data_IF_226818364267
#
_entry.id   IF_226818364267
#
_cell.length_a   1.000
_cell.length_b   1.000
_cell.length_c   1.000
_cell.angle_alpha   90.00
_cell.angle_beta   90.00
_cell.angle_gamma   90.00
#
_symmetry.space_group_name_H-M   'P 1'
#
loop_
_entity.id
_entity.type
_entity.pdbx_description
1 polymer ?
#
# COMPACT_ATOMS: atom_id res chain seq x y z
N UNK A 1 -22.69 -20.45 3.82
CA UNK A 1 -24.31 -20.48 3.22
C UNK A 1 -24.93 -21.14 4.24
N UNK A 2 -24.29 -21.46 5.51
CA UNK A 2 -25.54 -22.51 6.39
C UNK A 2 -26.60 -21.51 7.10
N UNK A 3 -26.13 -19.98 7.02
CA UNK A 3 -26.77 -19.35 7.89
C UNK A 3 -28.36 -19.39 6.95
N UNK A 4 -28.80 -19.24 5.58
CA UNK A 4 -29.35 -19.18 4.99
C UNK A 4 -30.55 -20.59 4.73
N UNK A 5 -30.07 -21.54 4.88
CA UNK A 5 -30.53 -22.81 5.26
C UNK A 5 -31.11 -22.54 6.68
N UNK A 6 -30.67 -22.33 7.49
CA UNK A 6 -31.18 -22.01 9.09
C UNK A 6 -32.72 -21.26 8.92
N UNK A 7 -32.46 -19.76 8.00
CA UNK A 7 -33.70 -19.15 7.70
C UNK A 7 -34.75 -20.17 7.41
N UNK A 8 -34.78 -20.82 6.53
CA UNK A 8 -35.74 -21.33 5.44
C UNK A 8 -35.91 -22.26 6.57
N UNK A 9 -35.14 -22.99 7.25
CA UNK A 9 -36.25 -24.54 8.13
C UNK A 9 -36.38 -23.51 9.02
N UNK A 10 -36.13 -22.88 10.32
CA UNK A 10 -37.06 -21.52 11.04
C UNK A 10 -38.05 -21.16 10.67
N UNK A 11 -38.18 -20.98 9.49
CA UNK A 11 -39.36 -20.09 8.46
C UNK A 11 -40.71 -21.09 8.43
N UNK A 12 -40.02 -22.27 8.14
CA UNK A 12 -41.11 -23.20 8.02
C UNK A 12 -41.43 -23.79 9.41
N UNK A 13 -40.03 -24.05 10.19
CA UNK A 13 -40.90 -24.46 12.04
C UNK A 13 -41.95 -23.50 12.30
N UNK A 14 -41.67 -22.38 12.14
CA UNK A 14 -42.75 -21.26 12.74
C UNK A 14 -43.93 -21.80 12.20
N UNK A 15 -43.91 -21.35 10.48
CA UNK A 15 -45.15 -21.77 10.41
C UNK A 15 -46.11 -23.12 10.44
N UNK A 16 -44.92 -24.36 10.33
CA UNK A 16 -45.76 -25.46 10.74
C UNK A 16 -46.06 -25.35 12.41
N UNK A 17 -45.36 -24.89 12.79
CA UNK A 17 -45.94 -25.11 14.92
C UNK A 17 -46.92 -24.03 15.21
N UNK A 18 -47.28 -23.08 14.33
CA UNK A 18 -48.35 -22.32 14.86
C UNK A 18 -49.59 -22.98 13.99
N UNK A 19 -49.76 -23.38 12.55
CA UNK A 19 -50.93 -23.22 12.31
C UNK A 19 -50.95 -24.71 12.23
N UNK A 20 -50.50 -25.90 12.54
CA UNK A 20 -50.63 -27.47 12.20
C UNK A 20 -50.73 -27.89 13.96
N UNK A 21 -49.89 -27.15 14.77
CA UNK A 21 -49.64 -28.20 16.19
C UNK A 21 -50.71 -28.12 17.04
N UNK A 22 -51.79 -28.77 17.48
CA UNK A 22 -52.93 -28.33 18.30
C UNK A 22 -52.85 -28.25 19.67
N UNK A 23 -51.79 -28.94 20.10
CA UNK A 23 -51.43 -29.05 21.70
C UNK A 23 -50.53 -27.70 22.13
N UNK A 24 -51.20 -26.56 22.79
CA UNK A 24 -50.32 -25.64 23.46
C UNK A 24 -49.23 -25.74 23.93
N UNK A 25 -48.35 -26.59 24.08
CA UNK A 25 -47.03 -26.95 24.76
C UNK A 25 -46.22 -27.15 23.62
N UNK A 26 -46.72 -28.09 22.85
CA UNK A 26 -45.56 -28.67 21.56
C UNK A 26 -45.62 -27.42 20.57
N UNK A 27 -47.46 -26.49 20.67
CA UNK A 27 -47.27 -25.62 19.76
C UNK A 27 -46.31 -24.18 19.94
N UNK A 28 -46.04 -24.02 21.24
CA UNK A 28 -45.26 -22.92 21.29
C UNK A 28 -43.69 -23.42 21.46
N UNK A 29 -43.35 -24.73 21.98
CA UNK A 29 -42.11 -25.65 21.86
C UNK A 29 -41.86 -25.49 20.03
N UNK A 30 -42.48 -25.77 19.43
CA UNK A 30 -41.50 -25.77 17.78
C UNK A 30 -42.00 -24.31 17.38
N UNK A 31 -42.95 -23.65 16.97
CA UNK A 31 -43.56 -22.74 16.61
C UNK A 31 -42.88 -21.63 17.28
N UNK A 32 -43.05 -21.37 18.48
CA UNK A 32 -42.61 -20.08 19.13
C UNK A 32 -41.16 -19.94 19.44
N UNK A 33 -40.21 -21.20 19.50
CA UNK A 33 -38.46 -21.62 19.59
C UNK A 33 -38.24 -20.96 18.00
N UNK A 34 -38.72 -21.85 17.07
CA UNK A 34 -38.27 -21.50 15.65
C UNK A 34 -38.70 -19.95 15.15
N UNK A 35 -39.80 -19.37 15.61
CA UNK A 35 -39.85 -17.82 15.41
C UNK A 35 -38.82 -16.79 16.08
N UNK A 36 -38.20 -17.52 17.59
CA UNK A 36 -37.12 -16.83 18.06
C UNK A 36 -35.84 -17.08 17.59
N UNK A 37 -35.63 -18.19 17.24
CA UNK A 37 -34.18 -18.63 16.14
C UNK A 37 -34.39 -18.05 14.63
N UNK A 38 -35.21 -17.76 14.01
CA UNK A 38 -35.35 -17.09 12.89
C UNK A 38 -35.32 -15.54 12.81
N UNK A 39 -36.11 -14.96 14.24
CA UNK A 39 -35.77 -13.94 14.28
C UNK A 39 -34.38 -13.20 14.95
N UNK A 40 -33.47 -14.82 15.93
CA UNK A 40 -32.33 -14.24 16.25
C UNK A 40 -31.50 -14.55 15.15
N UNK A 41 -31.69 -15.32 13.72
CA UNK A 41 -30.75 -15.36 12.55
C UNK A 41 -30.71 -14.43 11.43
N UNK A 42 -32.15 -13.83 11.73
CA UNK A 42 -32.33 -12.52 10.73
C UNK A 42 -31.31 -11.63 11.76
N UNK A 43 -31.51 -11.04 12.97
CA UNK A 43 -30.55 -10.45 14.13
C UNK A 43 -28.68 -10.47 13.47
N UNK A 44 -28.39 -11.67 13.35
CA UNK A 44 -27.48 -12.28 13.39
C UNK A 44 -26.51 -12.03 12.12
N UNK A 45 -27.77 -12.37 10.97
CA UNK A 45 -27.24 -11.78 9.48
C UNK A 45 -26.88 -10.24 9.71
N UNK A 46 -27.75 -9.89 9.90
CA UNK A 46 -27.92 -7.96 9.79
C UNK A 46 -26.64 -7.40 10.05
N UNK A 47 -26.09 -7.96 11.54
CA UNK A 47 -25.03 -7.73 12.40
C UNK A 47 -23.86 -8.01 11.12
N UNK A 48 -23.69 -9.12 10.90
CA UNK A 48 -22.61 -9.99 9.73
C UNK A 48 -22.47 -8.87 8.55
N UNK A 49 -23.58 -8.45 8.08
CA UNK A 49 -23.54 -7.35 6.71
C UNK A 49 -23.03 -6.20 6.84
N UNK A 50 -23.68 -5.50 8.10
CA UNK A 50 -23.55 -4.17 8.77
C UNK A 50 -22.47 -3.73 9.10
N UNK A 51 -21.91 -4.77 10.59
CA UNK A 51 -20.71 -4.44 11.26
C UNK A 51 -20.07 -5.44 10.91
N UNK A 52 -19.58 -6.31 10.14
CA UNK A 52 -18.76 -7.61 9.86
C UNK A 52 -18.69 -8.27 10.87
N UNK A 53 -19.73 -8.81 11.44
CA UNK A 53 -19.55 -9.47 13.14
C UNK A 53 -19.29 -10.99 12.66
N UNK A 54 -18.18 -11.60 13.46
CA UNK A 54 -17.94 -12.62 12.63
C UNK A 54 -16.84 -12.72 12.44
N UNK A 55 -16.06 -11.32 11.67
CA UNK A 55 -14.56 -11.68 11.40
C UNK A 55 -13.93 -10.68 12.08
N UNK A 56 -12.80 -10.82 12.16
CA UNK A 56 -11.61 -9.98 12.53
C UNK A 56 -10.42 -9.50 11.54
N UNK A 57 -9.87 -8.45 12.12
CA UNK A 57 -9.03 -7.72 10.69
C UNK A 57 -7.20 -8.48 11.35
N UNK A 58 -6.80 -8.73 10.39
CA UNK A 58 -5.36 -9.13 10.71
C UNK A 58 -4.65 -8.29 9.17
N UNK A 59 -3.32 -7.54 10.41
CA UNK A 59 -2.45 -6.82 9.71
C UNK A 59 -1.25 -7.67 8.92
N UNK A 60 -0.66 -7.14 8.22
CA UNK A 60 0.42 -8.03 7.69
C UNK A 60 1.48 -6.68 7.47
N UNK A 61 2.60 -7.35 7.85
CA UNK A 61 4.14 -6.53 7.41
C UNK A 61 4.87 -6.34 6.40
N UNK A 62 4.87 -6.04 4.98
CA UNK A 62 6.22 -6.52 4.16
C UNK A 62 6.89 -5.19 3.75
N UNK A 63 8.69 -5.59 3.88
CA UNK A 63 9.02 -4.56 3.68
C UNK A 63 10.36 -5.01 2.67
N UNK A 64 10.33 -4.53 1.60
CA UNK A 64 11.25 -4.86 0.40
C UNK A 64 11.99 -3.47 -0.13
N UNK A 65 13.55 -3.88 -0.29
CA UNK A 65 14.10 -2.72 -0.91
C UNK A 65 14.03 -2.54 -2.16
N UNK A 66 13.65 -0.92 -2.22
CA UNK A 66 13.70 -0.63 -3.69
C UNK A 66 14.98 0.03 -4.57
N UNK A 67 15.16 0.18 -5.82
CA UNK A 67 16.16 0.57 -6.64
C UNK A 67 15.50 1.93 -7.25
N UNK A 68 17.38 2.72 -7.72
CA UNK A 68 17.09 3.98 -8.64
C UNK A 68 16.21 4.14 -9.56
N UNK A 69 14.96 5.14 -9.85
CA UNK A 69 14.59 5.12 -10.98
C UNK A 69 15.15 6.24 -12.32
N UNK A 70 16.58 6.24 -11.77
CA UNK A 70 17.58 7.09 -12.70
C UNK A 70 18.74 6.57 -13.11
N UNK A 71 19.49 6.78 -13.91
CA UNK A 71 20.18 5.98 -14.05
C UNK A 71 20.94 5.09 -13.32
N UNK A 72 21.49 4.06 -13.24
CA UNK A 72 21.97 2.91 -12.48
C UNK A 72 23.83 2.92 -12.23
N UNK A 73 24.15 3.57 -13.11
CA UNK A 73 25.70 4.16 -12.93
C UNK A 73 25.82 5.28 -11.95
N UNK A 74 24.39 5.72 -11.45
CA UNK A 74 24.44 7.19 -10.77
C UNK A 74 25.23 6.77 -9.52
N UNK A 75 25.72 7.37 -8.83
CA UNK A 75 26.33 7.09 -7.17
C UNK A 75 25.45 7.72 -6.40
N UNK A 76 24.12 7.82 -6.60
CA UNK A 76 23.11 8.20 -5.89
C UNK A 76 21.75 7.77 -6.39
N UNK A 77 20.45 7.41 -5.31
CA UNK A 77 19.31 6.95 -5.57
C UNK A 77 18.43 8.12 -6.40
N UNK A 78 17.46 8.17 -7.21
CA UNK A 78 16.39 8.55 -7.49
C UNK A 78 15.15 8.30 -7.44
N UNK A 79 14.41 9.14 -6.72
CA UNK A 79 12.66 8.44 -6.81
C UNK A 79 12.10 9.45 -7.60
N UNK A 80 11.19 9.43 -8.39
CA UNK A 80 9.68 10.43 -8.93
C UNK A 80 8.75 10.29 -7.90
N UNK A 81 8.05 11.25 -7.64
CA UNK A 81 6.93 11.18 -7.18
C UNK A 81 5.63 12.12 -7.96
N UNK A 82 4.36 11.95 -8.21
CA UNK A 82 3.31 12.22 -8.47
C UNK A 82 2.38 12.04 -7.35
N UNK A 83 1.82 13.14 -6.41
CA UNK A 83 0.50 13.33 -6.13
C UNK A 83 -0.79 12.60 -6.57
N UNK A 84 -1.65 11.78 -5.93
CA UNK A 84 -2.61 12.04 -6.05
C UNK A 84 -3.96 12.53 -5.82
N UNK A 85 -4.84 13.47 -6.60
CA UNK A 85 -5.38 14.64 -6.16
C UNK A 85 -4.43 15.82 -5.55
N UNK A 86 -5.01 16.93 -5.02
CA UNK A 86 -4.74 18.11 -3.84
C UNK A 86 -4.23 17.91 -2.69
N UNK A 87 -3.42 18.08 -2.08
CA UNK A 87 -3.10 18.03 -0.78
C UNK A 87 -4.10 16.58 0.36
N UNK A 88 -3.32 15.28 -0.50
CA UNK A 88 -4.22 13.97 0.01
C UNK A 88 -2.62 13.33 0.94
N UNK A 89 -1.42 13.98 0.79
CA UNK A 89 -0.46 12.63 0.90
C UNK A 89 -0.02 11.52 0.31
N UNK A 90 -0.68 11.51 -0.84
CA UNK A 90 -0.98 10.08 -1.22
C UNK A 90 -0.49 10.14 -2.69
N UNK A 91 0.30 9.35 -3.00
CA UNK A 91 1.42 9.82 -4.07
C UNK A 91 1.71 8.28 -5.32
N UNK A 92 1.46 8.53 -6.26
CA UNK A 92 2.37 7.69 -7.28
C UNK A 92 3.76 7.66 -7.09
N UNK A 93 4.50 6.19 -7.04
CA UNK A 93 6.10 6.41 -7.03
C UNK A 93 6.47 5.56 -8.55
N UNK A 94 7.56 6.35 -8.56
CA UNK A 94 8.27 5.78 -9.86
C UNK A 94 9.87 5.18 -9.48
N UNK A 95 10.21 4.40 -9.58
CA UNK A 95 11.42 3.41 -8.74
C UNK A 95 11.46 1.75 -9.16
N UNK A 96 12.87 1.24 -9.67
CA UNK A 96 12.76 -0.25 -9.83
C UNK A 96 12.91 -1.08 -8.55
N UNK A 97 11.65 -1.92 -8.56
CA UNK A 97 11.59 -2.87 -7.37
C UNK A 97 12.46 -3.76 -7.69
N UNK A 98 13.37 -4.11 -8.40
CA UNK A 98 14.67 -5.27 -8.87
C UNK A 98 15.28 -4.42 -9.07
N UNK A 99 16.90 -4.55 -8.48
CA UNK A 99 18.12 -4.10 -9.38
C UNK A 99 18.43 -4.15 -10.44
N UNK A 100 18.24 -5.88 -10.93
CA UNK A 100 18.19 -6.25 -12.40
C UNK A 100 17.23 -5.38 -13.30
N UNK A 101 16.13 -4.88 -12.91
CA UNK A 101 14.81 -4.15 -14.02
C UNK A 101 15.66 -3.31 -14.93
N UNK A 102 15.50 -3.34 -16.33
CA UNK A 102 15.73 -2.17 -17.15
C UNK A 102 15.47 -1.09 -16.76
N UNK A 103 13.98 -0.61 -16.69
CA UNK A 103 13.01 0.17 -16.54
C UNK A 103 12.68 0.06 -15.00
N UNK A 104 12.53 1.43 -14.58
CA UNK A 104 11.86 1.76 -13.58
C UNK A 104 10.34 1.58 -13.67
N UNK A 105 9.45 1.06 -12.72
CA UNK A 105 7.85 0.69 -12.52
C UNK A 105 7.21 2.01 -12.12
N UNK A 106 6.36 2.20 -12.62
CA UNK A 106 5.14 3.31 -11.56
C UNK A 106 4.60 1.97 -10.74
N UNK A 107 4.65 2.30 -9.57
CA UNK A 107 4.14 1.88 -8.15
C UNK A 107 2.92 2.90 -7.39
N UNK A 108 2.27 2.09 -7.06
CA UNK A 108 1.25 2.60 -6.29
C UNK A 108 0.34 3.40 -7.19
N UNK A 109 0.07 3.28 -8.45
CA UNK A 109 -1.14 3.87 -9.28
C UNK A 109 -2.32 3.15 -8.99
N UNK A 110 -3.20 3.72 -8.47
CA UNK A 110 -4.59 3.24 -8.24
C UNK A 110 -5.48 2.42 -9.30
N UNK A 111 -5.52 0.91 -9.15
CA UNK A 111 -6.66 0.53 -10.00
C UNK A 111 -8.12 0.88 -10.54
N UNK A 112 -8.19 1.30 -11.79
CA UNK A 112 -9.64 1.78 -12.18
C UNK A 112 -10.11 1.50 -12.25
N UNK A 113 -10.38 0.41 -12.58
CA UNK A 113 -11.12 -1.00 -12.93
C UNK A 113 -11.65 -1.49 -11.29
N UNK A 114 -10.97 -1.30 -10.44
CA UNK A 114 -11.48 -1.46 -8.82
C UNK A 114 -11.39 -0.27 -8.07
N UNK A 115 -11.97 0.49 -8.28
CA UNK A 115 -12.33 1.52 -7.52
C UNK A 115 -12.12 1.39 -6.15
N UNK A 116 -13.17 0.65 -5.50
CA UNK A 116 -13.39 0.32 -4.19
C UNK A 116 -12.10 -0.56 -4.02
N UNK A 117 -11.54 -0.77 -3.84
CA UNK A 117 -10.25 -1.37 -3.31
C UNK A 117 -9.28 -0.36 -3.78
N UNK A 118 -9.08 0.41 -4.87
CA UNK A 118 -8.06 1.74 -4.92
C UNK A 118 -8.00 2.64 -3.83
N UNK A 119 -9.36 2.86 -3.31
CA UNK A 119 -9.51 4.19 -2.50
C UNK A 119 -9.17 3.06 -1.04
N UNK A 120 -8.73 2.17 -1.09
CA UNK A 120 -8.52 1.23 0.54
C UNK A 120 -7.33 1.43 0.55
N UNK A 121 -6.54 1.92 -0.60
CA UNK A 121 -4.83 1.81 -0.99
C UNK A 121 -4.12 3.88 -0.62
N UNK A 122 -3.34 3.19 0.08
CA UNK A 122 -2.55 4.75 -0.33
C UNK A 122 -1.22 4.45 0.19
N UNK A 123 -0.05 5.40 -0.23
CA UNK A 123 1.41 5.00 -0.71
C UNK A 123 1.72 6.82 -0.21
N UNK A 124 2.69 7.17 0.72
CA UNK A 124 3.22 7.78 1.28
C UNK A 124 5.24 7.88 1.25
N UNK A 125 5.73 9.00 1.42
CA UNK A 125 7.54 8.58 1.60
C UNK A 125 7.40 9.04 3.21
N UNK A 126 8.57 8.94 3.47
CA UNK A 126 9.50 9.44 4.46
C UNK A 126 10.95 9.64 4.22
N UNK A 127 11.49 10.60 4.92
CA UNK A 127 12.74 10.79 4.71
C UNK A 127 13.67 10.31 5.93
N UNK A 128 14.82 9.25 5.90
CA UNK A 128 15.43 8.79 6.77
C UNK A 128 16.88 8.80 6.95
N UNK A 129 17.36 8.79 7.89
CA UNK A 129 19.10 8.24 8.27
C UNK A 129 19.53 7.05 8.10
N UNK A 130 18.99 6.18 6.74
CA UNK A 130 19.37 4.87 6.59
C UNK A 130 20.33 4.94 5.67
N UNK A 131 21.11 4.03 5.22
CA UNK A 131 21.64 3.61 3.44
C UNK A 131 21.02 3.50 2.44
N UNK A 132 19.50 2.64 2.67
CA UNK A 132 18.87 2.05 1.80
C UNK A 132 17.64 2.60 1.80
N UNK A 133 17.08 2.89 0.73
CA UNK A 133 15.15 3.02 0.25
C UNK A 133 14.84 1.48 0.56
N UNK A 134 13.73 1.64 1.01
CA UNK A 134 12.59 0.78 1.29
C UNK A 134 11.48 1.46 0.87
N UNK A 135 10.60 -0.09 0.94
CA UNK A 135 9.03 -0.22 0.94
C UNK A 135 8.80 -1.16 2.19
N UNK A 136 8.15 -0.56 2.97
CA UNK A 136 7.25 -0.94 3.71
C UNK A 136 5.43 -0.65 4.01
N UNK A 137 4.80 -1.99 3.29
CA UNK A 137 3.41 -1.92 2.67
C UNK A 137 2.96 -2.94 4.05
N UNK A 138 1.97 -2.25 5.13
CA UNK A 138 0.69 -3.16 5.56
C UNK A 138 -0.39 -3.12 5.20
N UNK A 139 -0.41 -4.07 5.14
CA UNK A 139 -2.27 -4.63 4.61
C UNK A 139 -2.70 -5.48 5.54
N UNK A 140 -3.88 -4.62 5.68
CA UNK A 140 -5.06 -5.37 6.81
C UNK A 140 -6.06 -5.63 5.91
N UNK A 141 -6.38 -7.02 6.43
CA UNK A 141 -7.23 -8.02 5.25
C UNK A 141 -8.26 -8.54 6.52
N UNK A 142 -9.48 -8.70 6.23
CA UNK A 142 -10.41 -9.07 7.11
C UNK A 142 -10.39 -11.29 6.83
N UNK A 143 -10.39 -11.25 7.72
CA UNK A 143 -10.39 -13.13 8.04
C UNK A 143 -11.57 -13.11 8.76
N UNK A 144 -12.03 -14.56 8.63
CA UNK A 144 -13.01 -15.08 9.48
C UNK A 144 -12.25 -15.47 10.85
N UNK A 145 -13.18 -15.60 12.45
CA UNK A 145 -12.96 -15.50 13.33
C UNK A 145 -12.83 -16.75 14.24
N UNK A 146 -13.60 -17.59 13.41
CA UNK A 146 -13.80 -18.83 13.59
C UNK A 146 -13.86 -19.85 12.44
N UNK A 147 -13.89 -20.72 12.39
CA UNK A 147 -15.02 -21.87 11.84
C UNK A 147 -15.93 -21.78 11.42
N UNK A 148 -16.74 -21.44 12.86
CA UNK A 148 -18.09 -21.61 12.70
C UNK A 148 -18.98 -20.35 12.31
N UNK A 149 -18.27 -19.31 12.27
CA UNK A 149 -18.82 -18.02 11.45
C UNK A 149 -18.53 -18.15 9.99
N UNK A 150 -17.03 -18.81 9.42
CA UNK A 150 -16.86 -19.07 8.32
C UNK A 150 -17.88 -19.95 7.77
N UNK A 151 -18.81 -21.02 8.31
CA UNK A 151 -19.70 -21.86 8.03
C UNK A 151 -21.02 -21.48 8.01
N UNK A 152 -20.91 -20.71 8.74
CA UNK A 152 -22.74 -20.01 9.05
C UNK A 152 -22.54 -18.84 7.93
N UNK A 153 -21.54 -17.91 7.84
CA UNK A 153 -21.94 -16.61 6.95
C UNK A 153 -21.45 -16.44 5.61
N UNK A 154 -19.99 -17.83 5.18
CA UNK A 154 -19.46 -17.37 3.92
C UNK A 154 -20.55 -17.97 2.46
N UNK A 155 -20.74 -16.76 2.36
CA UNK A 155 -21.84 -17.14 1.41
C UNK A 155 -21.38 -16.19 -0.23
N UNK A 156 -20.60 -15.47 0.02
CA UNK A 156 -19.79 -14.36 -0.60
C UNK A 156 -17.89 -14.09 -0.66
N UNK A 157 -17.29 -14.78 -0.97
CA UNK A 157 -16.05 -14.48 -1.35
C UNK A 157 -15.32 -13.29 0.27
N UNK A 158 -15.55 -13.32 1.06
CA UNK A 158 -15.69 -12.01 2.17
C UNK A 158 -14.06 -12.57 2.85
N UNK A 159 -13.79 -13.90 2.67
CA UNK A 159 -12.43 -14.34 3.20
C UNK A 159 -11.12 -13.30 2.62
N UNK A 160 -10.61 -13.37 3.27
CA UNK A 160 -9.25 -12.40 2.87
C UNK A 160 -9.45 -10.55 2.66
N UNK A 161 -11.06 -10.05 2.47
CA UNK A 161 -11.41 -8.96 1.90
C UNK A 161 -10.54 -7.75 2.55
N UNK A 162 -10.02 -6.82 1.42
CA UNK A 162 -8.77 -5.60 1.56
C UNK A 162 -9.35 -4.69 2.46
N UNK A 163 -8.97 -4.60 3.69
CA UNK A 163 -9.82 -3.26 4.31
C UNK A 163 -9.29 -2.13 4.41
N UNK A 164 -7.74 -1.95 4.40
CA UNK A 164 -6.75 -1.36 4.29
C UNK A 164 -5.64 -1.50 3.30
N UNK A 165 -4.73 -0.53 3.21
CA UNK A 165 -3.29 -0.69 2.60
C UNK A 165 -2.53 0.12 2.73
N UNK A 166 -1.53 0.39 3.19
CA UNK A 166 -0.50 1.39 3.89
C UNK A 166 0.81 1.46 3.36
N UNK A 167 1.06 2.00 2.69
CA UNK A 167 2.81 1.46 2.28
C UNK A 167 3.93 2.95 2.11
N UNK A 168 4.38 2.62 2.87
CA UNK A 168 5.68 4.02 3.06
C UNK A 168 6.99 4.00 2.75
N UNK A 169 7.48 4.32 1.38
CA UNK A 169 8.49 4.40 0.83
C UNK A 169 9.71 5.40 1.97
N UNK A 170 10.50 4.80 2.47
CA UNK A 170 11.50 5.40 3.05
C UNK A 170 12.96 5.58 2.49
N UNK A 171 13.39 6.71 2.43
CA UNK A 171 13.97 6.92 1.02
C UNK A 171 15.33 7.90 1.97
N UNK A 172 16.55 7.61 1.93
CA UNK A 172 17.82 8.03 2.52
C UNK A 172 17.94 9.62 2.34
N UNK A 173 17.75 10.23 3.26
CA UNK A 173 17.74 11.67 2.74
C UNK A 173 19.07 12.73 2.43
N UNK A 174 20.16 12.19 2.37
CA UNK A 174 21.33 12.57 1.91
C UNK A 174 21.70 11.89 0.46
N UNK A 175 21.52 10.29 0.03
CA UNK A 175 21.72 9.90 -0.65
C UNK A 175 20.48 9.42 -2.19
N UNK A 176 19.69 9.90 -1.48
CA UNK A 176 18.87 9.77 -2.76
C UNK A 176 17.71 11.19 -3.29
N UNK A 177 17.64 11.30 -4.33
CA UNK A 177 16.24 12.42 -4.55
C UNK A 177 15.36 12.37 -4.74
N UNK A 178 14.13 12.62 -4.32
CA UNK A 178 12.68 12.54 -4.54
C UNK A 178 11.78 13.63 -5.21
N UNK A 179 12.03 13.34 -6.88
CA UNK A 179 11.25 14.04 -7.10
C UNK A 179 10.04 14.39 -8.06
N UNK A 180 9.53 15.45 -8.31
CA UNK A 180 7.81 15.52 -8.84
C UNK A 180 8.85 15.36 -10.58
N UNK A 181 7.59 15.67 -11.39
CA UNK A 181 7.95 15.03 -12.75
C UNK A 181 8.36 16.54 -13.34
N UNK A 182 7.88 18.09 -13.09
CA UNK A 182 8.40 18.84 -13.11
C UNK A 182 9.95 19.39 -12.55
N UNK A 183 10.43 19.15 -11.95
CA UNK A 183 11.91 18.52 -11.28
C UNK A 183 12.71 17.45 -12.19
N UNK A 184 12.08 16.68 -12.78
CA UNK A 184 12.76 16.04 -13.31
C UNK A 184 13.08 16.49 -15.09
N UNK A 185 11.98 16.96 -15.37
CA UNK A 185 12.02 17.89 -16.48
C UNK A 185 13.35 18.83 -16.89
N UNK A 186 13.25 19.60 -15.73
CA UNK A 186 14.21 20.55 -15.50
C UNK A 186 15.80 19.90 -14.89
N UNK A 187 15.90 18.79 -14.16
CA UNK A 187 17.09 18.23 -13.88
C UNK A 187 17.29 18.05 -15.86
N UNK A 188 16.58 17.12 -16.31
CA UNK A 188 16.82 16.84 -17.59
C UNK A 188 17.48 17.89 -18.74
N UNK A 189 16.82 18.63 -18.93
CA UNK A 189 17.34 20.20 -19.36
C UNK A 189 18.46 20.33 -19.16
N UNK A 190 19.13 21.00 -17.78
CA UNK A 190 19.75 21.41 -17.11
C UNK A 190 21.38 20.56 -16.65
N UNK A 191 21.02 19.11 -16.86
CA UNK A 191 21.66 18.56 -16.35
C UNK A 191 23.29 18.29 -17.49
N UNK A 192 23.07 18.46 -19.02
CA UNK A 192 23.48 18.53 -19.89
C UNK A 192 24.59 19.61 -19.79
N UNK A 193 24.29 20.80 -19.07
CA UNK A 193 24.83 22.17 -19.18
C UNK A 193 26.38 21.77 -18.34
N UNK A 194 25.55 21.05 -16.99
CA UNK A 194 26.00 21.16 -15.50
C UNK A 194 26.88 19.98 -15.85
N UNK A 195 26.81 18.88 -16.37
CA UNK A 195 27.80 17.77 -16.59
C UNK A 195 28.77 18.66 -17.30
N UNK A 196 29.15 19.53 -18.82
CA UNK A 196 29.74 20.06 -19.55
C UNK A 196 30.81 20.96 -18.65
N UNK A 197 30.28 21.62 -17.57
CA UNK A 197 30.70 22.86 -16.77
C UNK A 197 31.82 22.22 -15.84
N UNK A 198 30.92 21.03 -15.54
CA UNK A 198 32.29 20.23 -14.17
C UNK A 198 33.21 19.35 -14.61
N UNK A 199 32.93 18.88 -16.16
CA UNK A 199 34.02 18.42 -16.60
C UNK A 199 34.97 19.66 -17.33
N UNK A 200 34.55 21.03 -18.21
CA UNK A 200 35.49 21.89 -18.58
C UNK A 200 36.11 22.38 -16.75
N UNK A 201 35.47 22.08 -15.88
CA UNK A 201 36.49 22.72 -14.15
C UNK A 201 37.52 21.49 -14.06
N UNK A 202 37.26 20.80 -14.06
CA UNK A 202 38.46 19.38 -13.76
C UNK A 202 39.30 19.32 -15.20
N UNK A 203 38.61 19.42 -16.14
CA UNK A 203 39.86 20.06 -16.64
C UNK A 203 41.21 21.34 -16.53
N UNK A 204 40.51 22.15 -16.28
CA UNK A 204 41.35 23.22 -15.53
C UNK A 204 41.96 23.04 -14.56
N UNK A 205 41.86 21.95 -13.52
CA UNK A 205 41.82 21.98 -11.71
C UNK A 205 42.04 20.65 -11.90
N UNK A 206 43.16 19.90 -12.53
CA UNK A 206 43.80 18.58 -12.36
C UNK A 206 43.82 17.81 -10.84
N UNK A 207 43.97 18.78 -9.71
CA UNK A 207 44.11 18.33 -8.00
C UNK A 207 42.49 18.00 -7.61
N UNK A 208 41.61 18.90 -8.37
CA UNK A 208 40.03 18.87 -7.85
C UNK A 208 39.83 17.96 -8.53
N UNK A 209 40.00 17.58 -9.63
CA UNK A 209 39.68 15.87 -10.43
C UNK A 209 40.39 14.84 -9.98
N UNK A 210 41.62 14.86 -9.46
CA UNK A 210 42.09 13.70 -8.75
C UNK A 210 41.11 13.50 -7.31
N UNK A 211 40.91 14.52 -6.57
CA UNK A 211 40.44 14.72 -5.26
C UNK A 211 38.72 14.07 -5.24
N UNK A 212 38.56 14.15 -6.41
CA UNK A 212 36.78 14.13 -6.57
C UNK A 212 36.77 12.51 -7.01
N UNK A 213 38.11 12.10 -7.80
CA UNK A 213 38.02 10.43 -8.41
C UNK A 213 38.67 9.87 -7.25
N UNK A 214 39.92 10.12 -6.49
CA UNK A 214 39.85 9.56 -5.07
C UNK A 214 38.31 9.52 -3.67
N UNK A 215 37.57 10.72 -3.96
CA UNK A 215 36.88 10.45 -2.73
C UNK A 215 35.37 9.28 -3.37
N UNK A 216 35.15 9.32 -4.72
CA UNK A 216 34.44 8.44 -5.56
C UNK A 216 34.82 6.98 -4.74
N UNK A 217 36.11 6.66 -5.00
CA UNK A 217 36.76 5.13 -4.30
C UNK A 217 36.71 5.00 -3.08
N UNK A 218 37.02 6.07 -2.13
CA UNK A 218 37.75 5.23 -0.55
C UNK A 218 36.12 6.24 0.02
N UNK A 219 35.19 6.88 0.01
CA UNK A 219 33.64 6.94 0.14
C UNK A 219 32.69 7.43 -0.56
N UNK A 220 32.19 6.23 -1.45
CA UNK A 220 31.15 6.55 -2.19
C UNK A 220 30.15 7.07 -1.59
N UNK A 221 29.60 6.88 -0.65
CA UNK A 221 28.74 7.56 -0.04
C UNK A 221 28.56 9.06 0.07
N UNK A 222 29.76 9.82 0.50
CA UNK A 222 30.21 11.43 0.63
C UNK A 222 30.23 11.75 -1.06
N UNK A 223 30.57 11.15 -1.33
CA UNK A 223 30.50 11.09 -2.95
C UNK A 223 28.99 11.15 -3.77
N UNK A 224 28.09 10.63 -3.54
CA UNK A 224 26.77 10.49 -3.52
C UNK A 224 25.69 11.77 -2.76
N UNK A 225 26.51 11.72 -1.62
CA UNK A 225 25.97 13.19 -0.88
C UNK A 225 26.32 14.48 -1.42
N UNK A 226 27.34 14.80 -1.84
CA UNK A 226 27.18 15.91 -2.59
C UNK A 226 26.92 16.29 -3.98
N UNK A 227 26.95 14.86 -4.91
CA UNK A 227 26.32 14.71 -5.94
C UNK A 227 24.44 15.37 -5.65
N UNK A 228 23.76 14.51 -4.88
CA UNK A 228 22.82 15.29 -4.34
C UNK A 228 22.48 16.43 -3.99
N UNK A 229 23.24 17.16 -3.32
CA UNK A 229 23.65 18.29 -2.91
C UNK A 229 23.02 19.12 -3.84
N UNK A 230 24.48 18.88 -4.72
CA UNK A 230 23.92 20.04 -6.26
C UNK A 230 23.58 20.07 -6.89
N UNK A 231 22.47 19.06 -6.66
CA UNK A 231 21.10 18.50 -7.57
C UNK A 231 20.05 19.27 -6.97
N UNK A 232 20.61 19.20 -5.63
CA UNK A 232 19.05 20.08 -4.79
C UNK A 232 19.04 21.50 -4.95
N UNK A 233 20.72 21.69 -5.18
CA UNK A 233 20.48 23.60 -5.08
C UNK A 233 20.21 23.83 -6.52
N UNK A 234 20.56 23.27 -7.03
CA UNK A 234 20.21 23.72 -9.07
C UNK A 234 18.62 23.64 -8.83
N UNK A 235 18.11 22.11 -8.58
CA UNK A 235 16.33 22.49 -8.71
C UNK A 235 15.46 22.90 -7.77
N UNK A 236 16.12 23.73 -6.64
CA UNK A 236 15.68 24.55 -5.57
C UNK A 236 15.17 23.70 -4.60
N UNK A 237 15.78 22.88 -4.04
CA UNK A 237 15.23 21.66 -3.56
C UNK A 237 15.44 22.21 -2.02
N UNK A 238 14.68 22.36 -0.59
CA UNK A 238 15.15 22.73 0.61
C UNK A 238 14.87 21.66 1.38
N UNK A 239 14.23 20.62 1.33
CA UNK A 239 14.21 19.28 1.67
C UNK A 239 15.29 18.25 2.10
#
# INVERSE_FOLDING_TARGET
>A
MLIILLLVVFMIGTFFGFMFIKNTIAHWLVGGISFLLLAGSVAMLTMHIRDNWGMKEVTTSTTHQIYTAGDKSAPYGMMIKAEIGKNTDNYVFVYRNNEKSEKADTNFKPDEKHISEAVKKSATYKLVDDTKATVTTKTTRRVWSSDFYKLLFSVGGEQNELVKQNSVVSVPKDTWLVLTQNQVKKLSQEAPAMQKQMEAQLKVDPQKAAQLAALQKSNPTEYAKMQVKQIKQLLGITE
#
